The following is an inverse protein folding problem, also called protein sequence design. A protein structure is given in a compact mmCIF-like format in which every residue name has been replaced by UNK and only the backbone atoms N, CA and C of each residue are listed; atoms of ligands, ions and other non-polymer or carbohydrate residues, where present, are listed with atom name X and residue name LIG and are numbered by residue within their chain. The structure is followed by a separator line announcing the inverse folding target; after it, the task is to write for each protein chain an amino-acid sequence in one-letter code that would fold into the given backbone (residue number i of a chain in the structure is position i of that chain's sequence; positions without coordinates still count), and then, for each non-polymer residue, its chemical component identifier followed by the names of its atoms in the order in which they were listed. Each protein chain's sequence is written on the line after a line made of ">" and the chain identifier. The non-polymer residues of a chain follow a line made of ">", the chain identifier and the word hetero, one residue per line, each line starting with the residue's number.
data_IF_797178060011
#
_entry.id   IF_797178060011
#
_cell.length_a   1.000
_cell.length_b   1.000
_cell.length_c   1.000
_cell.angle_alpha   90.00
_cell.angle_beta   90.00
_cell.angle_gamma   90.00
#
_symmetry.space_group_name_H-M   'P 1'
#
loop_
_entity.id
_entity.type
_entity.pdbx_description
1 polymer ?
#
# COMPACT_ATOMS: atom_id res chain seq x y z
N UNK A 1 1.37 -2.42 6.18
CA UNK A 1 0.67 -3.65 6.33
C UNK A 1 0.50 -4.99 7.35
N UNK A 2 2.02 -5.27 7.58
CA UNK A 2 2.59 -6.37 8.63
C UNK A 2 1.63 -5.78 9.75
N UNK A 3 1.82 -4.74 10.61
CA UNK A 3 1.56 -4.10 11.47
C UNK A 3 -0.15 -4.28 11.71
N UNK A 4 -0.48 -3.50 10.87
CA UNK A 4 -2.39 -3.74 10.65
C UNK A 4 -2.65 -5.23 10.87
N UNK A 5 -1.94 -5.88 10.23
CA UNK A 5 -2.46 -7.59 9.86
C UNK A 5 -2.15 -7.87 11.73
N UNK A 6 -0.90 -7.84 12.25
CA UNK A 6 -1.41 -8.40 13.53
C UNK A 6 -2.06 -7.96 14.61
N UNK A 7 -2.01 -6.68 14.20
CA UNK A 7 -3.76 -5.63 14.97
C UNK A 7 -4.97 -6.75 14.51
N UNK A 8 -5.01 -7.05 13.64
CA UNK A 8 -6.56 -7.73 13.15
C UNK A 8 -5.86 -8.96 13.76
N UNK A 9 -5.14 -9.83 13.95
CA UNK A 9 -4.89 -10.96 14.72
C UNK A 9 -4.92 -10.89 15.99
N UNK A 10 -4.44 -9.47 16.67
CA UNK A 10 -4.64 -9.66 17.93
C UNK A 10 -6.46 -9.54 18.43
N UNK A 11 -6.77 -8.14 17.49
CA UNK A 11 -8.57 -8.31 18.03
C UNK A 11 -9.27 -9.72 17.51
N UNK A 12 -8.75 -10.57 16.76
CA UNK A 12 -9.64 -11.57 16.17
C UNK A 12 -9.42 -12.50 17.73
N UNK A 13 -8.20 -12.81 17.92
CA UNK A 13 -8.00 -13.42 19.40
C UNK A 13 -8.35 -12.96 20.44
N UNK A 14 -8.66 -11.89 21.05
CA UNK A 14 -9.40 -11.12 21.54
C UNK A 14 -11.22 -11.36 21.43
N UNK A 15 -11.62 -11.37 20.33
CA UNK A 15 -13.19 -11.67 20.35
C UNK A 15 -13.20 -12.81 20.59
N UNK A 16 -12.81 -13.75 20.11
CA UNK A 16 -12.85 -15.63 19.83
C UNK A 16 -12.54 -15.57 21.84
N UNK A 17 -11.43 -15.24 22.20
CA UNK A 17 -11.62 -14.86 24.05
C UNK A 17 -13.10 -15.00 24.72
N UNK A 18 -13.10 -13.92 24.63
CA UNK A 18 -14.47 -12.65 24.71
C UNK A 18 -15.81 -13.65 25.10
N UNK A 19 -15.88 -14.65 23.53
CA UNK A 19 -16.97 -14.88 23.19
C UNK A 19 -16.73 -16.37 23.95
N UNK A 20 -15.78 -16.83 23.56
CA UNK A 20 -15.58 -18.41 24.52
C UNK A 20 -15.77 -18.22 26.29
N UNK A 21 -15.51 -16.70 26.78
CA UNK A 21 -15.64 -16.91 28.17
C UNK A 21 -16.97 -16.41 28.63
N UNK A 22 -17.95 -15.78 27.68
CA UNK A 22 -19.27 -15.26 27.85
C UNK A 22 -20.04 -16.66 28.20
N UNK A 23 -19.82 -17.66 26.89
CA UNK A 23 -20.46 -18.81 26.92
C UNK A 23 -20.67 -20.03 28.12
N UNK A 24 -19.29 -19.29 28.75
CA UNK A 24 -18.97 -20.03 30.38
C UNK A 24 -19.27 -19.23 31.51
N UNK A 25 -20.55 -18.29 30.94
CA UNK A 25 -20.72 -16.98 32.20
C UNK A 25 -21.66 -17.71 32.92
N UNK A 26 -21.63 -17.86 34.45
CA UNK A 26 -22.93 -17.96 35.12
C UNK A 26 -23.77 -16.94 35.21
N UNK A 27 -23.68 -15.85 34.34
CA UNK A 27 -25.33 -15.42 33.99
C UNK A 27 -25.69 -15.55 33.03
N UNK A 28 -26.99 -15.89 32.82
CA UNK A 28 -27.61 -16.72 31.78
C UNK A 28 -28.02 -16.02 30.35
N UNK A 29 -28.03 -14.74 30.73
CA UNK A 29 -28.39 -13.82 29.29
C UNK A 29 -27.01 -14.02 28.85
N UNK A 30 -25.94 -13.68 29.34
CA UNK A 30 -24.32 -13.98 28.93
C UNK A 30 -24.57 -14.82 28.30
N UNK A 31 -24.34 -16.11 29.00
CA UNK A 31 -23.59 -17.78 28.45
C UNK A 31 -24.33 -18.05 27.65
N UNK A 32 -26.09 -17.95 27.10
CA UNK A 32 -26.83 -17.82 26.07
C UNK A 32 -26.25 -17.34 24.85
N UNK A 33 -26.32 -15.64 24.98
CA UNK A 33 -25.50 -15.43 23.69
C UNK A 33 -24.20 -15.53 23.60
N UNK A 34 -23.33 -15.92 24.23
CA UNK A 34 -22.07 -16.38 24.59
C UNK A 34 -22.04 -17.49 23.52
N UNK A 35 -22.79 -18.10 23.72
CA UNK A 35 -23.34 -19.91 23.06
C UNK A 35 -23.56 -19.70 21.63
N UNK A 36 -24.44 -18.76 21.39
CA UNK A 36 -24.83 -18.76 19.90
C UNK A 36 -23.86 -18.01 18.88
N UNK A 37 -22.95 -16.91 19.85
CA UNK A 37 -22.00 -16.30 19.28
C UNK A 37 -20.73 -17.60 18.49
N UNK A 38 -20.40 -18.21 19.48
CA UNK A 38 -19.58 -18.90 19.63
C UNK A 38 -20.09 -20.14 18.26
N UNK A 39 -21.16 -20.21 18.33
CA UNK A 39 -21.73 -21.13 16.95
C UNK A 39 -21.17 -20.24 15.62
N UNK A 40 -21.30 -19.11 15.83
CA UNK A 40 -20.81 -18.57 14.83
C UNK A 40 -20.01 -18.18 14.01
N UNK A 41 -19.23 -17.96 15.21
CA UNK A 41 -17.63 -17.75 15.32
C UNK A 41 -16.81 -19.10 15.04
N UNK A 42 -17.05 -20.16 15.40
CA UNK A 42 -16.75 -21.62 15.48
C UNK A 42 -16.24 -21.74 14.02
N UNK A 43 -17.01 -21.46 12.86
CA UNK A 43 -16.61 -21.30 11.72
C UNK A 43 -15.48 -20.76 11.21
N UNK A 44 -14.96 -20.04 11.58
CA UNK A 44 -13.71 -18.88 11.70
C UNK A 44 -12.30 -18.85 12.78
N UNK A 45 -12.40 -20.57 12.82
CA UNK A 45 -12.02 -20.76 14.05
C UNK A 45 -10.31 -20.88 13.23
N UNK A 46 -9.47 -19.96 13.99
CA UNK A 46 -8.08 -19.97 13.60
C UNK A 46 -7.15 -18.46 12.52
N UNK A 47 -8.41 -18.14 12.22
CA UNK A 47 -8.71 -16.91 11.28
C UNK A 47 -7.20 -16.07 11.51
N UNK A 48 -6.90 -15.71 12.94
CA UNK A 48 -5.99 -15.14 14.06
C UNK A 48 -4.58 -15.79 13.35
N UNK A 49 -4.47 -16.48 12.49
CA UNK A 49 -3.12 -17.33 12.35
C UNK A 49 -3.27 -17.36 10.50
N UNK A 50 -4.05 -17.01 10.08
CA UNK A 50 -4.16 -17.24 8.94
C UNK A 50 -3.05 -16.38 8.03
N UNK A 51 -2.51 -16.60 6.63
CA UNK A 51 -2.24 -15.66 5.69
C UNK A 51 -2.53 -14.24 5.56
N UNK A 52 -2.14 -13.15 5.40
CA UNK A 52 -2.94 -12.20 5.40
C UNK A 52 -3.51 -11.98 4.48
N UNK A 53 -3.64 -12.96 3.25
CA UNK A 53 -4.26 -12.29 1.82
C UNK A 53 -5.44 -13.22 2.02
N UNK A 54 -5.80 -14.41 2.82
CA UNK A 54 -6.97 -15.56 2.97
C UNK A 54 -7.66 -14.61 3.92
N UNK A 55 -6.90 -13.94 4.80
CA UNK A 55 -7.63 -13.78 6.11
C UNK A 55 -8.26 -12.16 5.89
N UNK A 56 -7.98 -11.57 5.26
CA UNK A 56 -9.01 -10.65 4.40
C UNK A 56 -10.42 -10.69 4.37
N UNK A 57 -10.68 -11.70 3.26
CA UNK A 57 -11.59 -11.85 2.87
C UNK A 57 -12.58 -12.89 4.17
N UNK A 58 -11.81 -13.61 4.92
CA UNK A 58 -12.82 -14.10 6.53
C UNK A 58 -12.78 -13.37 6.82
N UNK A 59 -12.10 -12.53 7.37
CA UNK A 59 -12.44 -11.34 8.39
C UNK A 59 -14.04 -10.32 8.03
N UNK A 60 -13.92 -10.26 6.43
CA UNK A 60 -14.91 -9.79 5.76
C UNK A 60 -16.18 -10.42 5.68
N UNK A 61 -16.05 -11.77 5.97
CA UNK A 61 -16.92 -12.76 6.14
C UNK A 61 -17.14 -12.62 7.87
N UNK A 62 -16.51 -12.89 8.19
CA UNK A 62 -17.24 -12.44 10.06
C UNK A 62 -17.75 -11.47 10.13
N UNK A 63 -17.29 -10.25 9.77
CA UNK A 63 -18.03 -8.91 9.97
C UNK A 63 -19.62 -9.41 9.78
N UNK A 64 -19.42 -9.54 8.67
CA UNK A 64 -21.23 -9.62 7.98
C UNK A 64 -21.69 -10.83 8.94
N UNK A 65 -21.21 -11.75 8.97
CA UNK A 65 -21.89 -12.92 9.76
C UNK A 65 -22.34 -12.06 11.39
N UNK A 66 -21.20 -11.17 11.77
CA UNK A 66 -21.66 -10.32 13.09
C UNK A 66 -22.80 -9.30 12.89
N UNK A 67 -22.83 -8.79 11.87
CA UNK A 67 -23.74 -7.74 11.16
C UNK A 67 -24.89 -8.63 11.44
N UNK A 68 -25.41 -9.68 11.38
CA UNK A 68 -27.11 -10.09 10.97
C UNK A 68 -27.15 -9.63 12.52
N UNK A 69 -28.95 -9.23 12.53
CA UNK A 69 -29.51 -9.00 13.62
C UNK A 69 -29.50 -9.89 15.00
N UNK A 70 -29.57 -11.16 15.31
CA UNK A 70 -29.46 -11.72 16.12
C UNK A 70 -28.26 -11.94 16.66
N UNK A 71 -26.70 -11.71 16.01
CA UNK A 71 -25.54 -11.70 16.53
C UNK A 71 -24.99 -10.81 16.89
N UNK A 72 -25.67 -9.27 16.44
CA UNK A 72 -25.40 -8.34 16.77
C UNK A 72 -25.81 -8.16 18.24
N UNK A 73 -27.26 -8.65 18.37
CA UNK A 73 -28.12 -8.26 19.72
C UNK A 73 -27.61 -9.04 20.78
N UNK A 74 -26.57 -10.07 20.69
CA UNK A 74 -26.14 -11.27 21.08
C UNK A 74 -24.59 -9.97 21.61
N UNK A 75 -24.08 -9.73 20.48
CA UNK A 75 -22.93 -8.77 20.72
C UNK A 75 -22.96 -7.67 21.84
N UNK A 76 -24.07 -6.59 21.53
CA UNK A 76 -24.37 -6.01 22.66
C UNK A 76 -25.20 -6.70 24.17
N UNK A 77 -25.60 -7.93 24.26
CA UNK A 77 -25.26 -8.39 25.61
C UNK A 77 -24.45 -8.70 26.10
N UNK A 78 -23.11 -9.04 25.58
CA UNK A 78 -21.62 -9.51 25.75
C UNK A 78 -20.86 -8.13 25.95
N UNK A 79 -21.32 -7.21 25.52
CA UNK A 79 -20.30 -5.80 25.49
C UNK A 79 -19.17 -6.09 24.35
N UNK A 80 -19.28 -6.70 23.18
CA UNK A 80 -18.26 -6.79 22.47
C UNK A 80 -18.55 -6.13 21.12
N UNK A 81 -19.69 -5.30 20.96
CA UNK A 81 -19.80 -4.21 19.93
C UNK A 81 -18.72 -3.13 19.48
N UNK A 82 -17.84 -3.05 20.48
CA UNK A 82 -17.01 -1.90 20.26
C UNK A 82 -15.63 -2.77 19.89
N UNK A 83 -15.36 -4.22 19.84
CA UNK A 83 -14.19 -4.90 19.65
C UNK A 83 -14.74 -4.68 17.99
N UNK A 84 -15.68 -5.31 17.91
CA UNK A 84 -16.23 -5.51 16.01
C UNK A 84 -15.81 -4.64 15.72
N UNK A 85 -16.31 -3.09 16.24
CA UNK A 85 -16.26 -2.24 15.53
C UNK A 85 -14.43 -1.55 14.93
N UNK A 86 -13.96 -1.85 15.98
CA UNK A 86 -12.47 -1.91 15.95
C UNK A 86 -11.58 -2.80 15.26
N UNK A 87 -12.32 -4.02 14.95
CA UNK A 87 -11.98 -4.84 13.65
C UNK A 87 -11.93 -4.93 11.83
N UNK A 88 -13.70 -4.03 12.46
CA UNK A 88 -13.82 -3.18 10.85
C UNK A 88 -13.41 -1.81 10.26
N UNK A 89 -12.61 -1.01 11.27
CA UNK A 89 -11.93 -0.10 11.04
C UNK A 89 -10.74 -0.31 10.82
N UNK A 90 -9.79 -1.35 11.28
CA UNK A 90 -8.54 -1.71 11.06
C UNK A 90 -8.23 -2.69 9.63
N UNK A 91 -9.67 -3.32 9.67
CA UNK A 91 -9.63 -4.22 8.00
C UNK A 91 -9.89 -3.63 7.10
N UNK A 92 -10.45 -2.17 7.20
CA UNK A 92 -10.95 -1.44 6.45
C UNK A 92 -9.52 -0.77 5.76
N UNK A 93 -8.33 -0.29 6.97
CA UNK A 93 -7.30 1.08 6.74
C UNK A 93 -6.78 -0.38 6.17
N UNK A 94 -6.82 -1.86 6.64
CA UNK A 94 -5.78 -2.47 5.86
C UNK A 94 -5.82 -2.66 4.18
N UNK A 95 -7.18 -2.64 3.77
CA UNK A 95 -7.49 -3.06 2.46
C UNK A 95 -7.38 -2.09 1.58
N UNK A 96 -7.80 -0.44 2.18
CA UNK A 96 -7.14 0.53 1.64
C UNK A 96 -5.66 0.69 1.31
N UNK A 97 -4.49 0.78 2.31
CA UNK A 97 -3.29 0.61 1.78
C UNK A 97 -2.64 -0.14 1.34
N UNK A 98 -3.23 -1.99 1.23
CA UNK A 98 -3.47 -2.58 0.04
C UNK A 98 -3.42 -2.19 -1.30
N UNK A 99 -4.60 -1.85 -1.54
CA UNK A 99 -5.48 -0.86 -2.71
C UNK A 99 -4.07 0.18 -3.04
N UNK A 100 -4.03 1.01 -2.27
CA UNK A 100 -2.82 2.16 -2.82
C UNK A 100 -1.88 1.34 -2.83
N UNK A 101 -1.21 1.05 -2.34
CA UNK A 101 -0.12 -0.20 -2.90
C UNK A 101 0.57 -1.18 -3.93
N UNK A 102 -0.63 -1.41 -4.60
CA UNK A 102 -0.93 -1.57 -5.93
C UNK A 102 -1.00 -1.00 -6.61
N UNK A 103 -1.47 -0.06 -6.53
CA UNK A 103 -2.27 1.26 -7.61
C UNK A 103 -0.77 1.38 -7.92
N UNK A 104 0.20 2.36 -7.10
CA UNK A 104 1.48 2.78 -6.60
C UNK A 104 2.36 1.94 -7.72
N UNK A 105 2.51 0.38 -7.13
CA UNK A 105 3.21 -0.34 -8.01
C UNK A 105 2.91 -0.82 -9.07
N UNK A 106 1.39 -0.42 -9.60
CA UNK A 106 1.27 -0.78 -10.95
C UNK A 106 1.67 0.63 -11.87
N UNK A 107 1.71 1.55 -11.12
CA UNK A 107 1.83 2.91 -11.91
C UNK A 107 3.15 3.43 -11.79
N UNK A 108 4.05 2.66 -10.87
CA UNK A 108 5.95 2.47 -11.15
C UNK A 108 5.99 1.70 -12.50
N UNK A 109 5.53 1.04 -12.92
CA UNK A 109 5.48 0.19 -14.14
C UNK A 109 4.37 0.61 -15.24
N UNK A 110 4.22 1.68 -15.01
CA UNK A 110 3.55 1.84 -16.45
C UNK A 110 4.55 3.36 -17.04
N UNK A 111 5.91 3.75 -16.66
CA UNK A 111 5.90 4.74 -17.70
C UNK A 111 7.27 3.80 -18.32
N UNK A 112 6.18 3.07 -19.52
CA UNK A 112 7.66 3.05 -20.63
C UNK A 112 8.45 3.68 -21.07
N UNK A 113 9.80 2.85 -20.56
CA UNK A 113 11.40 3.01 -20.83
C UNK A 113 10.71 4.24 -22.29
N UNK A 114 10.60 3.62 -23.58
CA UNK A 114 10.20 4.37 -24.54
C UNK A 114 9.99 6.35 -24.29
N UNK A 115 8.68 5.82 -23.18
CA UNK A 115 8.47 7.09 -22.96
C UNK A 115 9.23 8.22 -22.20
N UNK A 116 10.12 7.96 -21.53
CA UNK A 116 11.44 8.54 -20.70
C UNK A 116 11.89 9.17 -21.82
N UNK A 117 12.72 7.84 -21.96
CA UNK A 117 13.71 8.54 -23.02
C UNK A 117 13.21 9.04 -24.53
N UNK A 118 12.14 9.31 -24.70
CA UNK A 118 11.38 10.58 -25.09
C UNK A 118 11.48 11.80 -24.78
N UNK A 119 10.88 11.80 -23.51
CA UNK A 119 10.99 13.47 -22.81
C UNK A 119 12.68 13.41 -22.53
N UNK A 120 13.24 13.02 -22.27
CA UNK A 120 15.11 12.69 -22.14
C UNK A 120 15.68 13.36 -22.97
N UNK A 121 15.26 12.73 -24.33
CA UNK A 121 15.59 13.39 -25.35
C UNK A 121 15.10 15.05 -25.90
N UNK A 122 14.15 14.79 -25.82
CA UNK A 122 13.15 16.16 -25.82
C UNK A 122 13.96 17.30 -25.19
N UNK A 123 13.85 17.07 -23.53
CA UNK A 123 14.95 18.00 -22.47
C UNK A 123 16.30 18.08 -23.21
N UNK A 124 17.14 17.26 -23.46
CA UNK A 124 18.58 17.44 -23.97
C UNK A 124 18.24 18.76 -25.22
N UNK A 125 17.60 17.86 -26.32
CA UNK A 125 17.60 18.64 -27.26
C UNK A 125 17.24 20.19 -27.21
N UNK A 126 16.59 20.74 -26.25
CA UNK A 126 15.98 21.65 -25.60
C UNK A 126 17.43 22.49 -25.17
N UNK A 127 17.75 22.15 -24.20
CA UNK A 127 19.00 22.44 -23.72
C UNK A 127 20.47 22.48 -24.66
N UNK A 128 20.30 21.46 -25.65
CA UNK A 128 21.68 22.05 -26.40
C UNK A 128 21.42 23.19 -27.65
N UNK A 129 19.89 23.32 -27.98
CA UNK A 129 19.30 24.66 -28.73
C UNK A 129 19.83 25.87 -27.93
N UNK A 130 19.64 25.61 -26.63
CA UNK A 130 20.22 27.12 -26.05
C UNK A 130 21.67 27.88 -25.83
N UNK A 131 21.96 26.37 -25.42
CA UNK A 131 23.40 26.59 -25.62
C UNK A 131 24.09 27.21 -26.91
N UNK A 132 23.74 26.35 -28.44
CA UNK A 132 24.14 26.88 -29.54
C UNK A 132 23.24 28.03 -29.67
N UNK A 133 22.01 28.43 -29.26
CA UNK A 133 21.07 30.18 -29.43
C UNK A 133 22.37 31.08 -28.37
N UNK A 134 23.12 30.74 -27.79
CA UNK A 134 23.86 32.00 -26.74
C UNK A 134 25.24 31.68 -27.53
N UNK A 135 25.67 31.04 -28.00
CA UNK A 135 26.99 30.74 -28.96
C UNK A 135 26.84 31.40 -30.15
N UNK A 136 25.81 31.72 -30.60
CA UNK A 136 25.91 31.92 -32.02
C UNK A 136 25.47 33.69 -31.96
N UNK A 137 24.25 33.85 -30.56
CA UNK A 137 23.94 35.10 -30.37
C UNK A 137 25.03 36.28 -28.91
N UNK A 138 25.60 35.95 -28.59
CA UNK A 138 26.88 36.57 -28.12
C UNK A 138 27.88 37.63 -28.70
N UNK A 139 27.86 38.65 -28.09
CA UNK A 139 28.75 40.01 -28.65
C UNK A 139 29.90 39.92 -28.08
N UNK A 140 30.23 38.88 -26.95
CA UNK A 140 31.10 39.17 -25.71
C UNK A 140 32.08 38.24 -26.15
N UNK A 141 33.21 38.38 -26.77
CA UNK A 141 34.17 37.01 -26.74
C UNK A 141 34.96 36.48 -25.79
N UNK A 142 34.70 36.74 -24.52
CA UNK A 142 34.75 36.07 -23.04
C UNK A 142 33.92 35.21 -23.09
N UNK A 143 32.77 35.37 -23.11
CA UNK A 143 31.04 34.39 -22.91
C UNK A 143 31.21 33.96 -23.93
N UNK A 144 31.45 33.89 -25.41
CA UNK A 144 31.34 32.84 -27.04
C UNK A 144 32.90 31.74 -26.31
N UNK A 145 34.20 32.25 -25.78
CA UNK A 145 34.70 31.49 -24.99
C UNK A 145 34.50 30.24 -24.34
N UNK A 146 33.75 30.71 -23.19
CA UNK A 146 33.06 29.89 -22.21
C UNK A 146 32.44 28.73 -22.57
N UNK A 147 31.42 29.56 -23.52
CA UNK A 147 30.60 28.66 -23.98
C UNK A 147 30.71 27.44 -24.83
N UNK A 148 31.90 27.78 -25.70
CA UNK A 148 32.32 26.89 -26.34
C UNK A 148 33.43 25.91 -26.24
N UNK A 149 34.31 26.51 -24.37
CA UNK A 149 34.52 25.32 -23.83
C UNK A 149 33.20 24.30 -23.12
N UNK A 150 32.42 24.84 -22.66
CA UNK A 150 31.29 23.96 -22.22
C UNK A 150 30.71 23.09 -23.50
N UNK A 151 30.77 23.51 -24.57
CA UNK A 151 30.01 22.48 -25.42
C UNK A 151 31.29 21.34 -26.13
N UNK A 152 32.77 21.63 -26.01
CA UNK A 152 33.62 20.91 -25.68
C UNK A 152 33.97 19.76 -24.57
N UNK A 153 33.05 20.53 -23.58
CA UNK A 153 33.21 19.01 -22.12
C UNK A 153 32.29 18.48 -22.59
N UNK A 154 31.01 19.11 -22.98
CA UNK A 154 29.71 18.02 -23.30
C UNK A 154 29.95 17.10 -24.29
N UNK A 155 30.44 17.28 -25.18
CA UNK A 155 31.16 16.15 -26.40
C UNK A 155 32.11 15.28 -25.75
N UNK A 156 33.06 15.67 -25.47
CA UNK A 156 33.97 14.53 -24.82
C UNK A 156 33.00 14.24 -23.51
N UNK A 157 32.49 14.37 -22.67
CA UNK A 157 31.67 13.34 -21.96
C UNK A 157 30.77 12.22 -22.71
N UNK A 158 30.18 12.49 -24.04
CA UNK A 158 29.58 12.18 -24.82
C UNK A 158 29.87 10.72 -25.65
N UNK A 159 31.83 11.37 -25.87
CA UNK A 159 32.56 10.03 -26.31
C UNK A 159 32.36 9.40 -25.54
N UNK A 160 33.24 9.46 -24.59
CA UNK A 160 33.34 9.06 -23.16
C UNK A 160 31.95 7.58 -22.59
N UNK A 161 30.64 8.05 -22.86
CA UNK A 161 29.74 7.04 -23.20
C UNK A 161 29.55 6.32 -23.99
N UNK A 162 30.03 6.58 -25.17
CA UNK A 162 29.41 5.75 -26.34
C UNK A 162 30.21 4.53 -26.58
N UNK A 163 31.81 5.17 -26.36
CA UNK A 163 33.10 4.39 -25.84
C UNK A 163 33.26 3.46 -25.07
N UNK A 164 32.56 3.37 -23.85
CA UNK A 164 32.20 2.82 -22.68
C UNK A 164 30.78 1.15 -23.23
N UNK A 165 29.78 1.91 -23.74
CA UNK A 165 28.91 1.35 -23.84
C UNK A 165 29.77 -0.06 -25.00
N UNK A 166 30.51 0.50 -26.10
CA UNK A 166 30.59 -0.49 -26.97
C UNK A 166 31.64 -1.69 -26.87
N UNK A 167 31.67 -1.26 -25.38
CA UNK A 167 32.81 -2.25 -24.99
C UNK A 167 32.59 -3.37 -24.13
N UNK A 168 31.36 -3.22 -23.18
CA UNK A 168 30.36 -4.19 -22.71
C UNK A 168 29.73 -4.79 -23.48
#
# INVERSE_FOLDING_TARGET
>A
LSEKNKKRSEIISLLFQEIRLASKSPIEARSTAGHRLRIATDAYKGLQNENMNDATGHISGLLIDLEKTDAAADLATIGMAPLVQMLRTINTEFITLRDERLKSEASVGVTKGSVLRTRNDETANEVFRHIEAAYLSTTSDDDRKAIGELIDRINKALQYTKTSYRRS
#
